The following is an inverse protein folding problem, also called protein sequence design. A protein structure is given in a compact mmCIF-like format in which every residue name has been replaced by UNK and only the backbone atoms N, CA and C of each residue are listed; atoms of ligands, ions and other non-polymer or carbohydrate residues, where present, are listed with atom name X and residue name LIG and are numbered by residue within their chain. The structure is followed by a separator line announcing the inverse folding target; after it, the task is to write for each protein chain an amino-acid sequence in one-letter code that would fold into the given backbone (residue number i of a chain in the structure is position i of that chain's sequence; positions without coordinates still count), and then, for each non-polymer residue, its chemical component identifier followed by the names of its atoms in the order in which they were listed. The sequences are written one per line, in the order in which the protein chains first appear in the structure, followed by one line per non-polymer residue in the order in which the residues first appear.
data_IF_621554918225
#
_entry.id   IF_621554918225
#
_cell.length_a   1.000
_cell.length_b   1.000
_cell.length_c   1.000
_cell.angle_alpha   90.00
_cell.angle_beta   90.00
_cell.angle_gamma   90.00
#
_symmetry.space_group_name_H-M   'P 1'
#
loop_
_entity.id
_entity.type
_entity.pdbx_description
1 polymer ?
#
# COMPACT_ATOMS: atom_id res chain seq x y z
N UNK A 1 -35.84 -26.71 -49.95
CA UNK A 1 -35.29 -25.50 -49.97
C UNK A 1 -35.63 -23.69 -49.60
N UNK A 2 -36.38 -23.24 -49.98
CA UNK A 2 -36.64 -21.87 -49.78
C UNK A 2 -36.87 -21.18 -48.33
N UNK A 3 -37.79 -22.01 -47.68
CA UNK A 3 -37.92 -21.84 -46.35
C UNK A 3 -36.92 -22.23 -45.05
N UNK A 4 -35.88 -22.62 -45.48
CA UNK A 4 -34.85 -23.66 -44.48
C UNK A 4 -33.57 -22.28 -44.97
N UNK A 5 -33.61 -21.62 -46.01
CA UNK A 5 -33.10 -20.13 -46.39
C UNK A 5 -33.61 -19.14 -45.72
N UNK A 6 -34.63 -18.66 -45.81
CA UNK A 6 -35.62 -17.88 -44.78
C UNK A 6 -35.21 -18.28 -43.45
N UNK A 7 -35.12 -19.31 -42.66
CA UNK A 7 -35.19 -19.37 -41.47
C UNK A 7 -33.66 -18.96 -40.71
N UNK A 8 -32.77 -19.28 -41.89
CA UNK A 8 -31.27 -19.01 -41.54
C UNK A 8 -30.73 -18.09 -41.63
N UNK A 9 -31.61 -17.00 -42.63
CA UNK A 9 -31.13 -15.49 -42.83
C UNK A 9 -32.05 -14.82 -41.68
N UNK A 10 -32.95 -14.91 -40.94
CA UNK A 10 -33.61 -14.86 -39.90
C UNK A 10 -32.89 -15.22 -38.15
N UNK A 11 -31.96 -16.25 -38.53
CA UNK A 11 -31.28 -16.87 -37.30
C UNK A 11 -29.53 -15.91 -37.41
N UNK A 12 -29.25 -15.67 -38.67
CA UNK A 12 -27.75 -14.94 -39.10
C UNK A 12 -28.27 -13.69 -38.48
N UNK A 13 -29.20 -12.71 -38.62
CA UNK A 13 -29.63 -11.19 -38.54
C UNK A 13 -29.54 -11.82 -37.14
N UNK A 14 -29.99 -12.31 -36.31
CA UNK A 14 -30.80 -12.03 -34.77
C UNK A 14 -29.31 -12.73 -34.02
N UNK A 15 -28.49 -13.55 -34.89
CA UNK A 15 -26.73 -13.83 -34.22
C UNK A 15 -25.92 -12.62 -34.35
N UNK A 16 -25.78 -12.12 -35.48
CA UNK A 16 -25.67 -10.31 -35.84
C UNK A 16 -26.02 -9.35 -34.67
N UNK A 17 -27.17 -9.48 -34.40
CA UNK A 17 -27.50 -8.19 -33.41
C UNK A 17 -27.23 -8.52 -32.09
N UNK A 18 -27.24 -9.92 -31.88
CA UNK A 18 -26.90 -10.25 -30.18
C UNK A 18 -25.68 -10.46 -30.22
N UNK A 19 -24.67 -9.99 -30.99
CA UNK A 19 -23.12 -10.34 -30.89
C UNK A 19 -22.84 -8.75 -30.76
N UNK A 20 -23.25 -7.71 -31.49
CA UNK A 20 -22.99 -6.19 -31.77
C UNK A 20 -23.72 -5.92 -30.04
N UNK A 21 -24.64 -6.57 -29.43
CA UNK A 21 -24.80 -5.76 -27.94
C UNK A 21 -24.40 -6.50 -27.00
N UNK A 22 -23.79 -7.85 -27.29
CA UNK A 22 -22.82 -8.63 -26.50
C UNK A 22 -21.44 -7.36 -26.38
N UNK A 23 -20.77 -7.17 -27.72
CA UNK A 23 -19.31 -6.04 -28.02
C UNK A 23 -20.16 -4.52 -27.47
N UNK A 24 -21.22 -4.26 -27.43
CA UNK A 24 -21.10 -3.22 -26.65
C UNK A 24 -21.16 -2.73 -25.14
N UNK A 25 -22.01 -4.08 -24.33
CA UNK A 25 -21.99 -4.28 -22.93
C UNK A 25 -20.44 -4.36 -23.07
N UNK A 26 -19.56 -5.70 -23.14
CA UNK A 26 -18.27 -5.30 -22.98
C UNK A 26 -17.26 -4.52 -23.01
N UNK A 27 -17.39 -3.62 -23.57
CA UNK A 27 -16.77 -2.88 -24.22
C UNK A 27 -16.59 -1.43 -23.31
N UNK A 28 -18.32 -1.49 -22.72
CA UNK A 28 -18.69 -0.03 -21.61
C UNK A 28 -18.64 -0.90 -20.45
N UNK A 29 -18.43 -2.11 -20.34
CA UNK A 29 -17.90 -2.77 -18.83
C UNK A 29 -16.59 -2.68 -18.76
N UNK A 30 -15.80 -2.96 -19.70
CA UNK A 30 -14.39 -2.74 -19.87
C UNK A 30 -13.84 -1.37 -19.46
N UNK A 31 -14.58 -0.27 -20.33
CA UNK A 31 -14.24 1.35 -19.94
C UNK A 31 -14.43 1.86 -18.56
N UNK A 32 -15.61 1.19 -17.90
CA UNK A 32 -16.46 1.26 -16.58
C UNK A 32 -15.06 0.91 -15.23
N UNK A 33 -14.25 -0.59 -15.44
CA UNK A 33 -13.35 -0.82 -14.81
C UNK A 33 -12.45 -0.75 -15.00
N UNK A 34 -12.02 -0.22 -16.12
CA UNK A 34 -10.49 0.48 -16.62
C UNK A 34 -10.91 1.98 -15.51
N UNK A 35 -11.28 3.12 -15.34
CA UNK A 35 -11.36 4.17 -15.08
C UNK A 35 -11.78 4.13 -13.75
N UNK A 36 -12.82 2.85 -13.16
CA UNK A 36 -13.16 3.07 -11.76
C UNK A 36 -11.33 2.36 -11.08
N UNK A 37 -10.83 1.64 -11.42
CA UNK A 37 -9.45 0.85 -11.05
C UNK A 37 -8.22 1.86 -11.01
N UNK A 38 -8.09 2.86 -11.95
CA UNK A 38 -7.31 3.97 -12.37
C UNK A 38 -7.64 4.43 -11.58
N UNK A 39 -8.79 5.68 -11.02
CA UNK A 39 -9.00 6.59 -10.02
C UNK A 39 -9.08 6.14 -8.67
N UNK A 40 -9.58 4.36 -8.06
CA UNK A 40 -9.40 4.16 -6.95
C UNK A 40 -8.00 3.88 -6.88
N UNK A 41 -7.09 3.28 -7.87
CA UNK A 41 -5.09 3.47 -7.61
C UNK A 41 -4.86 4.53 -6.88
N UNK A 42 -4.97 5.68 -7.71
CA UNK A 42 -4.63 7.16 -7.59
C UNK A 42 -5.19 7.40 -6.47
N UNK A 43 -6.02 7.79 -5.96
CA UNK A 43 -7.00 8.22 -4.68
C UNK A 43 -6.00 7.13 -3.68
N UNK A 44 -6.04 6.18 -3.58
CA UNK A 44 -5.39 5.22 -2.92
C UNK A 44 -3.64 5.45 -2.62
N UNK A 45 -2.78 5.65 -4.16
CA UNK A 45 -1.50 6.70 -3.77
C UNK A 45 -1.52 7.97 -3.04
N UNK A 46 -2.60 8.48 -3.32
CA UNK A 46 -2.33 10.20 -3.01
C UNK A 46 -3.15 10.11 -1.29
N UNK A 47 -3.45 9.13 -1.29
CA UNK A 47 -3.74 8.82 0.31
C UNK A 47 -2.44 8.07 1.38
N UNK A 48 -1.94 7.74 0.11
CA UNK A 48 -0.85 6.40 0.76
C UNK A 48 0.55 7.87 0.91
N UNK A 49 0.73 8.75 0.04
CA UNK A 49 1.42 9.85 0.05
C UNK A 49 1.22 10.69 1.15
N UNK A 50 -0.07 11.18 1.06
CA UNK A 50 -0.26 11.88 2.16
C UNK A 50 0.09 11.44 3.57
N UNK A 51 -0.39 10.11 3.77
CA UNK A 51 -0.25 9.57 4.99
C UNK A 51 0.31 8.60 5.26
N UNK A 52 2.09 8.61 4.59
CA UNK A 52 3.06 8.35 4.93
C UNK A 52 3.79 8.25 5.84
N UNK A 53 3.20 7.17 7.18
CA UNK A 53 3.64 6.56 8.60
C UNK A 53 5.21 7.52 8.54
N UNK A 54 5.56 8.10 8.34
CA UNK A 54 7.26 8.94 9.02
C UNK A 54 7.75 7.64 9.65
N UNK A 55 8.73 7.01 8.94
CA UNK A 55 9.53 6.07 9.52
C UNK A 55 9.86 6.96 10.86
N UNK A 56 9.51 6.55 12.14
CA UNK A 56 9.71 6.97 13.27
C UNK A 56 10.65 6.46 13.47
N UNK A 57 12.27 6.74 13.43
CA UNK A 57 13.31 6.00 13.26
C UNK A 57 13.59 6.46 15.15
N UNK A 58 13.63 5.46 15.90
CA UNK A 58 13.85 5.67 17.43
C UNK A 58 15.36 6.45 17.44
N UNK A 59 15.48 7.78 17.93
CA UNK A 59 16.79 8.07 17.70
C UNK A 59 17.36 7.94 19.16
N UNK A 60 18.58 7.38 19.15
CA UNK A 60 19.50 6.46 20.36
C UNK A 60 18.87 5.55 20.72
N UNK A 61 18.50 4.95 20.08
CA UNK A 61 16.94 3.37 20.41
C UNK A 61 18.45 2.10 20.73
N UNK A 62 19.33 2.29 20.10
CA UNK A 62 20.38 0.72 20.47
C UNK A 62 21.28 1.53 21.82
N UNK A 63 21.58 2.72 21.70
CA UNK A 63 22.27 3.36 23.13
C UNK A 63 21.49 3.23 24.33
N UNK A 64 19.93 3.79 24.25
CA UNK A 64 18.75 3.10 24.99
C UNK A 64 18.57 1.64 25.53
N UNK A 65 18.71 0.98 24.87
CA UNK A 65 19.04 -0.75 24.96
C UNK A 65 20.04 -0.94 25.61
N UNK A 66 21.19 -0.78 25.26
CA UNK A 66 22.50 -0.58 26.14
C UNK A 66 22.37 -0.42 27.31
N UNK A 67 22.47 0.56 27.53
CA UNK A 67 22.44 1.52 29.00
C UNK A 67 21.01 0.87 30.12
N UNK A 68 20.00 0.90 29.78
CA UNK A 68 18.89 -0.07 30.37
C UNK A 68 19.48 -1.63 30.61
N UNK A 69 20.39 -2.29 29.53
CA UNK A 69 21.05 -3.36 29.93
C UNK A 69 21.97 -3.30 30.81
N UNK A 70 23.00 -2.34 30.80
CA UNK A 70 24.00 -2.15 31.79
C UNK A 70 23.28 -1.66 33.45
N UNK A 71 22.04 -1.24 33.56
CA UNK A 71 21.77 -0.62 34.94
C UNK A 71 20.93 -1.88 35.88
N UNK A 72 20.37 -3.03 34.47
CA UNK A 72 19.97 -4.36 35.18
C UNK A 72 20.70 -4.73 35.37
N UNK A 73 21.88 -5.20 35.10
CA UNK A 73 23.11 -6.34 35.36
C UNK A 73 23.65 -5.00 36.77
N UNK A 74 23.96 -4.33 36.80
CA UNK A 74 24.90 -3.23 37.89
C UNK A 74 23.85 -2.36 38.97
N UNK A 75 22.86 -3.33 39.21
CA UNK A 75 22.00 -2.73 39.72
C UNK A 75 22.15 -1.94 41.54
N UNK A 76 23.50 -2.62 41.88
CA UNK A 76 24.44 -1.98 43.32
C UNK A 76 25.56 -0.75 42.93
N UNK A 77 25.86 -1.31 41.62
CA UNK A 77 27.14 -0.46 40.81
C UNK A 77 26.89 0.31 39.67
N UNK A 78 25.89 1.29 39.77
CA UNK A 78 25.11 1.63 38.89
C UNK A 78 26.76 2.54 37.66
N UNK A 79 27.03 2.81 38.73
CA UNK A 79 28.18 4.39 38.29
C UNK A 79 29.38 3.34 37.67
N UNK A 80 28.99 2.12 37.32
CA UNK A 80 30.06 1.50 35.91
C UNK A 80 29.43 1.66 34.95
N UNK A 81 28.27 1.98 35.10
CA UNK A 81 27.35 2.51 33.17
C UNK A 81 27.42 3.69 32.71
N UNK A 82 28.20 4.48 33.68
CA UNK A 82 28.68 6.10 33.81
C UNK A 82 28.87 6.71 32.04
N UNK A 83 29.92 6.06 31.56
CA UNK A 83 30.14 6.39 30.13
C UNK A 83 29.43 5.77 29.26
N UNK A 84 28.35 5.06 29.28
CA UNK A 84 27.71 4.85 28.38
C UNK A 84 26.16 5.61 28.64
N UNK A 85 25.82 5.85 29.91
CA UNK A 85 24.64 7.09 30.27
C UNK A 85 25.65 8.41 29.92
N UNK A 86 26.62 8.63 29.55
CA UNK A 86 26.83 10.06 29.19
C UNK A 86 26.97 10.04 27.52
N UNK A 87 27.39 8.51 27.31
CA UNK A 87 27.35 8.59 25.88
C UNK A 87 25.83 8.84 24.37
N UNK A 88 24.71 8.28 25.50
CA UNK A 88 23.52 8.21 26.04
C UNK A 88 22.90 9.94 25.78
N UNK A 89 23.18 10.74 26.55
CA UNK A 89 23.02 11.73 27.13
C UNK A 89 23.76 12.77 25.79
N UNK A 90 24.85 12.39 24.85
CA UNK A 90 24.93 12.87 24.18
C UNK A 90 24.53 12.82 22.40
N UNK A 91 24.09 11.53 22.62
CA UNK A 91 22.92 11.30 21.65
C UNK A 91 21.79 11.26 21.51
N UNK A 92 21.26 12.08 23.07
CA UNK A 92 19.55 12.53 23.06
C UNK A 92 20.06 14.19 23.04
N UNK A 93 20.87 15.18 23.47
CA UNK A 93 21.14 16.46 23.42
C UNK A 93 21.74 16.78 22.17
N UNK A 94 22.40 15.94 21.02
CA UNK A 94 22.12 16.62 19.48
C UNK A 94 20.97 16.04 18.41
N UNK A 95 20.09 15.20 19.10
CA UNK A 95 18.91 14.87 18.69
C UNK A 95 18.04 16.16 18.68
N UNK A 96 18.14 16.95 20.19
CA UNK A 96 17.18 17.84 20.16
C UNK A 96 17.94 19.14 19.65
N UNK A 97 18.52 19.43 18.92
CA UNK A 97 18.87 20.70 18.19
C UNK A 97 18.54 20.53 16.87
#
# INVERSE_FOLDING_TARGET
AKQLEEKDRVIKKQDAFYKEQLARLEERSSEFYKVTTEQYQKAAEEVESKFKRYEFHPVCADLQAKILQCYRQNTQQTLSCSALANQYMRCVNQAKQ
#
